data_IF_718301743337
#
_entry.id   IF_718301743337
#
_cell.length_a   1.000
_cell.length_b   1.000
_cell.length_c   1.000
_cell.angle_alpha   90.00
_cell.angle_beta   90.00
_cell.angle_gamma   90.00
#
_symmetry.space_group_name_H-M   'P 1'
#
loop_
_entity.id
_entity.type
_entity.pdbx_description
1 polymer ?
#
# COMPACT_ATOMS: atom_id res chain seq x y z
N UNK A 1 15.31 -5.24 -38.91
CA UNK A 1 16.18 -6.31 -38.35
C UNK A 1 16.92 -5.01 -37.48
N UNK A 2 17.06 -4.40 -36.91
CA UNK A 2 17.70 -3.15 -36.41
C UNK A 2 18.83 -3.65 -35.59
N UNK A 3 19.99 -3.96 -36.07
CA UNK A 3 21.24 -4.10 -35.05
C UNK A 3 21.99 -3.03 -33.93
N UNK A 4 21.30 -3.40 -33.10
CA UNK A 4 21.61 -2.35 -31.86
C UNK A 4 23.42 -2.67 -31.49
N UNK A 5 24.02 -2.17 -31.99
CA UNK A 5 25.97 -1.90 -31.85
C UNK A 5 26.07 -1.28 -30.88
N UNK A 6 25.30 -0.70 -29.69
CA UNK A 6 25.50 -0.20 -28.44
C UNK A 6 26.02 -1.16 -27.08
N UNK A 7 26.74 -0.22 -26.66
CA UNK A 7 27.43 -0.86 -25.31
C UNK A 7 26.01 -0.44 -24.48
N UNK A 8 25.31 -1.97 -24.07
CA UNK A 8 24.27 -1.73 -22.81
C UNK A 8 24.77 -0.75 -21.86
N UNK A 9 23.73 0.25 -21.33
CA UNK A 9 23.51 0.92 -20.50
C UNK A 9 23.67 0.10 -19.03
N UNK A 10 25.09 1.17 -17.97
CA UNK A 10 25.07 0.38 -16.83
C UNK A 10 24.01 0.02 -16.20
N UNK A 11 22.93 0.89 -16.39
CA UNK A 11 21.51 0.94 -15.32
C UNK A 11 20.74 -0.80 -15.97
N UNK A 12 21.09 -1.05 -17.15
CA UNK A 12 20.29 -2.56 -18.03
C UNK A 12 21.61 -3.61 -17.51
N UNK A 13 22.65 -3.31 -16.77
CA UNK A 13 23.69 -3.99 -16.91
C UNK A 13 23.42 -4.85 -15.39
N UNK A 14 22.78 -3.52 -14.51
CA UNK A 14 22.80 -3.88 -12.98
C UNK A 14 21.10 -4.73 -12.51
N UNK A 15 20.59 -4.30 -13.71
CA UNK A 15 19.15 -4.53 -13.92
C UNK A 15 19.33 -6.57 -14.21
N UNK A 16 19.88 -6.72 -15.41
CA UNK A 16 20.23 -7.86 -15.93
C UNK A 16 20.65 -9.01 -14.62
N UNK A 17 21.79 -8.03 -13.94
CA UNK A 17 22.52 -9.02 -13.24
C UNK A 17 21.15 -9.10 -11.67
N UNK A 18 20.74 -8.69 -11.38
CA UNK A 18 19.62 -8.50 -10.17
C UNK A 18 18.92 -9.63 -11.01
N UNK A 19 18.08 -9.24 -12.39
CA UNK A 19 17.14 -10.82 -12.58
C UNK A 19 17.70 -11.89 -12.44
N UNK A 20 18.92 -12.42 -13.24
CA UNK A 20 19.56 -13.64 -12.69
C UNK A 20 19.94 -14.06 -11.79
N UNK A 21 20.05 -13.21 -10.68
CA UNK A 21 19.96 -13.37 -9.25
C UNK A 21 18.75 -13.90 -8.28
N UNK A 22 17.76 -13.46 -9.07
CA UNK A 22 16.45 -13.68 -9.08
C UNK A 22 15.88 -15.32 -9.15
N UNK A 23 16.29 -15.28 -10.50
CA UNK A 23 15.67 -16.47 -11.60
C UNK A 23 16.97 -17.82 -10.81
N UNK A 24 17.83 -17.85 -10.03
CA UNK A 24 18.55 -18.39 -9.37
C UNK A 24 17.98 -19.00 -8.10
N UNK A 25 17.88 -18.14 -7.78
CA UNK A 25 17.02 -18.23 -6.52
C UNK A 25 16.24 -18.66 -6.43
N UNK A 26 15.10 -18.34 -7.19
CA UNK A 26 13.42 -18.84 -7.44
C UNK A 26 13.96 -20.74 -7.83
N UNK A 27 14.48 -20.98 -8.32
CA UNK A 27 15.54 -22.12 -8.39
C UNK A 27 15.95 -23.68 -7.82
N UNK A 28 16.09 -22.36 -6.54
CA UNK A 28 17.03 -23.15 -5.21
C UNK A 28 16.12 -23.30 -4.09
N UNK A 29 14.86 -22.17 -4.00
CA UNK A 29 13.64 -22.11 -3.03
C UNK A 29 13.13 -22.58 -2.95
N UNK A 30 12.21 -23.36 -2.46
CA UNK A 30 11.02 -24.54 -2.58
C UNK A 30 9.79 -23.37 -2.72
N UNK A 31 9.62 -22.47 -1.16
CA UNK A 31 8.96 -22.13 -0.85
C UNK A 31 8.28 -20.15 -1.54
N UNK A 32 7.26 -20.41 -1.98
CA UNK A 32 7.19 -18.53 -2.52
C UNK A 32 7.19 -17.76 -1.39
N UNK A 33 6.83 -17.53 -0.27
CA UNK A 33 7.25 -17.31 0.93
C UNK A 33 8.20 -16.79 1.04
N UNK A 34 9.42 -18.15 1.15
CA UNK A 34 10.95 -17.94 1.37
C UNK A 34 11.67 -17.70 -0.07
N UNK A 35 10.83 -17.13 -1.17
CA UNK A 35 11.06 -16.94 -2.76
C UNK A 35 11.25 -15.18 -2.29
N UNK A 36 10.24 -15.05 -2.17
CA UNK A 36 9.76 -13.53 -1.61
C UNK A 36 10.95 -12.76 -0.45
N UNK A 37 10.70 -13.83 0.12
CA UNK A 37 11.95 -13.07 1.39
C UNK A 37 13.34 -12.53 0.83
N UNK A 38 13.51 -13.77 -0.18
CA UNK A 38 15.02 -13.61 -0.59
C UNK A 38 15.12 -12.75 -1.71
N UNK A 39 13.89 -12.40 -2.62
CA UNK A 39 13.79 -11.39 -3.51
C UNK A 39 13.74 -10.11 -2.76
N UNK A 40 13.23 -10.24 -2.21
CA UNK A 40 13.07 -8.58 -1.08
C UNK A 40 14.91 -8.54 -0.82
N UNK A 41 15.73 -9.45 -0.56
CA UNK A 41 16.83 -8.76 -0.33
C UNK A 41 17.71 -8.45 -1.60
N UNK A 42 17.60 -9.10 -2.35
CA UNK A 42 17.95 -8.56 -3.79
C UNK A 42 17.24 -7.63 -4.42
N UNK A 43 16.15 -7.36 -4.54
CA UNK A 43 15.89 -6.03 -5.04
C UNK A 43 15.90 -4.81 -3.76
N UNK A 44 16.67 -4.75 -2.68
CA UNK A 44 16.58 -3.60 -2.19
C UNK A 44 14.48 -3.52 -1.55
N UNK A 45 14.01 -4.24 -1.60
CA UNK A 45 12.55 -3.92 -1.14
C UNK A 45 13.03 -3.63 -0.04
N UNK A 46 12.41 -2.75 1.27
CA UNK A 46 12.22 -2.44 2.05
C UNK A 46 13.06 -3.08 3.01
N UNK A 47 14.50 -3.18 3.72
CA UNK A 47 14.96 -4.11 4.75
C UNK A 47 13.89 -4.41 5.95
N UNK A 48 13.04 -5.14 6.02
CA UNK A 48 11.87 -5.28 6.49
C UNK A 48 12.39 -5.61 8.26
N UNK A 49 12.34 -4.94 8.78
CA UNK A 49 12.89 -4.73 9.88
C UNK A 49 12.72 -6.39 10.65
N UNK A 50 14.07 -6.88 11.15
CA UNK A 50 14.09 -8.54 11.06
C UNK A 50 13.24 -8.75 12.51
N UNK A 51 13.17 -7.99 13.37
CA UNK A 51 12.50 -8.48 14.89
C UNK A 51 10.96 -8.24 14.56
N UNK A 52 10.42 -6.83 13.71
CA UNK A 52 9.17 -7.11 13.32
C UNK A 52 8.79 -7.90 12.75
N UNK A 53 9.17 -8.30 11.64
CA UNK A 53 9.25 -9.73 11.28
C UNK A 53 8.85 -10.67 11.79
N UNK A 54 9.65 -11.12 12.42
CA UNK A 54 10.07 -12.35 12.91
C UNK A 54 8.76 -12.44 14.43
N UNK A 55 7.99 -11.26 14.59
CA UNK A 55 6.75 -11.49 15.94
C UNK A 55 5.79 -11.54 14.63
N UNK A 56 5.69 -10.74 14.04
CA UNK A 56 4.86 -11.19 12.96
C UNK A 56 4.51 -12.82 12.34
N UNK A 57 5.98 -13.32 11.94
CA UNK A 57 5.89 -14.77 11.32
C UNK A 57 5.07 -15.55 12.63
N UNK A 58 5.79 -15.03 13.65
CA UNK A 58 5.31 -16.33 14.61
C UNK A 58 3.63 -16.16 14.92
N UNK A 59 3.02 -15.00 14.80
CA UNK A 59 1.50 -14.28 15.07
C UNK A 59 0.98 -15.40 13.85
N UNK A 60 0.92 -15.07 12.79
CA UNK A 60 0.93 -15.71 11.71
C UNK A 60 0.76 -17.06 11.50
N UNK A 61 1.72 -17.75 12.06
CA UNK A 61 2.03 -19.10 12.13
C UNK A 61 1.29 -19.48 13.52
N UNK A 62 0.66 -18.19 14.20
CA UNK A 62 0.10 -19.04 15.77
C UNK A 62 0.49 -19.54 16.71
N UNK A 63 1.81 -19.58 16.78
CA UNK A 63 2.74 -19.55 17.71
C UNK A 63 2.87 -18.09 18.83
N UNK A 64 2.15 -17.55 17.93
CA UNK A 64 2.00 -16.49 18.89
C UNK A 64 1.07 -15.64 19.05
N UNK A 65 0.30 -15.35 20.39
CA UNK A 65 -1.24 -14.75 20.51
C UNK A 65 -1.12 -13.35 19.64
N UNK A 66 -2.78 -12.84 19.47
CA UNK A 66 -2.75 -11.56 18.96
C UNK A 66 -2.03 -10.45 19.77
N UNK A 67 -2.89 -10.39 21.15
CA UNK A 67 -2.59 -10.01 22.29
C UNK A 67 -0.78 -9.33 22.26
N UNK A 68 -0.02 -11.00 22.27
CA UNK A 68 1.36 -10.84 23.24
C UNK A 68 2.30 -10.28 21.84
N UNK A 69 1.99 -10.43 20.04
CA UNK A 69 2.15 -9.78 19.00
C UNK A 69 2.38 -8.44 19.25
N UNK A 70 0.85 -8.26 19.70
CA UNK A 70 0.47 -6.29 19.97
C UNK A 70 1.25 -6.07 20.71
N UNK A 71 1.87 -6.38 21.73
CA UNK A 71 2.61 -5.65 22.51
C UNK A 71 4.13 -5.61 22.36
N UNK A 72 4.32 -6.77 22.00
CA UNK A 72 5.55 -6.91 21.68
C UNK A 72 6.12 -5.90 20.74
N UNK A 73 5.24 -5.45 19.59
CA UNK A 73 5.47 -4.41 19.09
C UNK A 73 4.95 -3.16 19.04
N UNK A 74 4.07 -2.39 19.61
CA UNK A 74 3.11 -1.20 20.03
C UNK A 74 4.44 -0.70 21.71
N UNK A 75 4.41 -1.44 22.46
CA UNK A 75 5.33 -1.17 24.05
C UNK A 75 6.70 -0.31 23.81
N UNK A 76 7.26 -0.50 22.88
CA UNK A 76 8.83 0.31 22.17
C UNK A 76 8.36 1.09 21.67
N UNK A 77 7.13 1.63 21.05
CA UNK A 77 6.95 2.76 19.95
C UNK A 77 5.82 3.33 21.14
N UNK A 78 5.17 3.09 22.27
CA UNK A 78 4.83 3.78 22.97
C UNK A 78 5.41 4.50 23.84
N UNK A 79 6.53 3.75 23.91
CA UNK A 79 7.72 4.70 25.28
C UNK A 79 8.21 5.42 24.66
N UNK A 80 9.00 4.89 23.30
CA UNK A 80 9.70 6.41 22.75
C UNK A 80 9.03 7.51 21.90
N UNK A 81 7.20 7.36 21.81
CA UNK A 81 6.43 8.70 22.01
C UNK A 81 5.66 9.50 23.16
N UNK A 82 5.90 8.70 23.87
CA UNK A 82 5.94 9.55 25.36
C UNK A 82 7.72 9.54 26.22
N UNK A 83 8.14 9.17 25.58
CA UNK A 83 9.69 9.65 26.12
C UNK A 83 10.04 11.13 25.19
N UNK A 84 9.83 11.28 23.86
CA UNK A 84 10.05 12.09 22.65
C UNK A 84 11.60 11.41 22.30
N UNK A 85 11.30 10.45 22.06
CA UNK A 85 12.98 9.45 21.71
C UNK A 85 13.87 9.57 22.91
N UNK A 86 13.13 9.21 23.81
CA UNK A 86 14.42 9.47 24.97
C UNK A 86 14.80 10.65 25.03
N UNK A 87 13.77 11.86 24.77
CA UNK A 87 14.01 12.94 24.87
C UNK A 87 15.03 13.73 23.87
N UNK A 88 15.55 12.84 22.88
CA UNK A 88 16.25 13.61 21.85
C UNK A 88 15.47 14.37 20.85
N UNK A 89 14.53 14.32 20.45
CA UNK A 89 13.26 15.30 20.06
C UNK A 89 13.21 16.46 20.84
N UNK A 90 12.99 16.84 21.93
CA UNK A 90 13.56 17.75 22.96
C UNK A 90 14.76 18.84 22.20
N UNK A 91 15.46 18.06 22.52
CA UNK A 91 17.20 18.91 21.62
C UNK A 91 16.69 19.05 20.12
N UNK A 92 16.31 18.57 19.67
CA UNK A 92 16.53 18.65 17.52
C UNK A 92 15.26 19.57 17.28
N UNK A 93 13.79 19.08 18.24
CA UNK A 93 13.47 20.77 18.23
C UNK A 93 13.51 21.80 18.83
N UNK A 94 14.20 22.14 19.82
CA UNK A 94 14.97 23.72 20.07
C UNK A 94 15.82 23.65 19.64
N UNK A 95 17.06 23.30 18.97
CA UNK A 95 17.82 23.70 17.80
C UNK A 95 17.12 23.96 16.63
N UNK A 96 16.38 23.77 16.26
CA UNK A 96 15.39 24.05 15.55
C UNK A 96 15.41 25.72 15.68
N UNK A 97 14.22 25.75 17.05
CA UNK A 97 13.65 27.10 17.16
C UNK A 97 14.95 28.00 17.71
N UNK A 98 16.03 27.71 18.06
CA UNK A 98 17.06 28.27 18.54
C UNK A 98 17.42 28.60 16.76
N UNK A 99 17.85 28.26 15.79
CA UNK A 99 17.98 28.54 14.66
C UNK A 99 17.14 29.52 13.92
N UNK A 100 15.92 29.87 14.26
CA UNK A 100 14.65 30.64 14.04
C UNK A 100 14.44 31.53 15.34
N UNK A 101 14.78 31.94 15.79
CA UNK A 101 14.63 33.12 17.38
C UNK A 101 14.91 34.01 16.66
N UNK A 102 15.94 34.41 16.35
CA UNK A 102 17.14 35.23 15.78
C UNK A 102 16.58 36.27 14.40
N UNK A 103 15.47 35.52 13.61
CA UNK A 103 14.73 35.89 12.48
C UNK A 103 13.75 37.20 13.09
N UNK A 104 13.45 36.85 14.16
CA UNK A 104 11.98 37.46 14.76
C UNK A 104 12.47 38.69 15.78
N UNK A 105 11.73 39.63 16.32
CA UNK A 105 11.56 40.36 17.33
C UNK A 105 11.36 39.43 18.57
N UNK A 106 11.49 39.82 19.73
CA UNK A 106 11.83 39.15 21.09
C UNK A 106 10.38 38.29 21.26
N UNK A 107 9.30 39.40 21.28
CA UNK A 107 7.81 38.84 21.77
C UNK A 107 7.50 37.80 20.75
N UNK A 108 7.74 38.24 19.25
CA UNK A 108 7.21 37.58 18.11
C UNK A 108 7.87 35.79 18.14
N UNK A 109 9.27 35.64 18.65
CA UNK A 109 10.23 34.73 18.55
C UNK A 109 9.89 33.93 20.08
N UNK A 110 9.08 34.36 20.96
CA UNK A 110 8.11 33.78 22.30
C UNK A 110 7.17 33.48 22.12
N UNK A 111 6.33 33.95 20.96
CA UNK A 111 5.17 33.34 20.83
C UNK A 111 5.38 32.51 19.42
N UNK A 112 6.14 32.16 19.09
CA UNK A 112 6.30 31.31 17.98
C UNK A 112 7.05 30.20 18.55
N UNK A 113 8.28 30.19 19.30
CA UNK A 113 9.08 29.37 19.39
C UNK A 113 9.17 28.97 21.11
N UNK A 114 8.65 29.67 21.79
CA UNK A 114 8.70 29.82 23.47
C UNK A 114 9.75 30.10 23.84
N UNK A 115 10.28 30.50 25.60
CA UNK A 115 11.21 30.63 25.76
C UNK A 115 12.51 29.72 25.50
N UNK A 116 13.59 29.96 25.04
CA UNK A 116 15.03 28.88 25.18
C UNK A 116 14.81 28.36 25.65
N UNK A 117 15.66 27.20 25.70
CA UNK A 117 15.59 25.56 26.83
C UNK A 117 16.82 25.33 26.72
N UNK A 118 17.24 24.57 27.30
CA UNK A 118 18.74 23.69 27.24
C UNK A 118 18.08 22.04 27.62
N UNK A 119 18.44 21.43 26.50
CA UNK A 119 18.66 19.85 26.77
C UNK A 119 19.91 19.25 26.13
N UNK A 120 20.51 18.51 26.56
CA UNK A 120 21.69 17.57 26.65
C UNK A 120 21.71 16.90 25.00
N UNK A 121 22.43 17.16 24.46
CA UNK A 121 23.13 16.16 22.74
C UNK A 121 22.99 15.05 23.36
N UNK A 122 22.54 14.32 22.42
CA UNK A 122 22.32 12.79 22.47
C UNK A 122 22.90 12.73 20.81
N UNK A 123 24.11 11.75 21.57
CA UNK A 123 24.84 11.69 20.15
C UNK A 123 25.08 9.67 20.03
N UNK A 124 23.88 9.32 20.13
CA UNK A 124 23.63 8.32 19.86
C UNK A 124 22.97 7.71 18.29
N UNK A 125 24.36 7.93 17.96
CA UNK A 125 23.77 7.32 16.08
C UNK A 125 23.16 6.37 15.74
N UNK A 126 21.81 5.79 15.03
CA UNK A 126 21.34 5.13 15.10
C UNK A 126 20.37 4.72 16.20
N UNK A 127 20.48 5.13 17.36
CA UNK A 127 18.99 4.91 17.98
C UNK A 127 17.74 4.95 17.60
N UNK A 128 17.04 4.10 17.99
CA UNK A 128 15.31 3.91 17.48
C UNK A 128 14.48 5.43 17.84
N UNK A 129 13.90 5.06 16.79
CA UNK A 129 12.67 6.87 16.85
C UNK A 129 11.27 5.86 16.69
N UNK A 130 10.39 6.96 17.25
CA UNK A 130 9.34 6.42 17.02
C UNK A 130 8.45 6.34 15.48
N UNK A 131 9.13 7.30 14.35
CA UNK A 131 9.27 7.11 12.70
C UNK A 131 9.42 6.15 12.51
N UNK A 132 10.93 5.53 12.95
CA UNK A 132 11.71 4.44 12.85
C UNK A 132 10.98 3.14 12.67
N UNK A 133 10.23 2.90 14.25
CA UNK A 133 9.70 1.81 14.45
C UNK A 133 8.42 1.68 14.06
N UNK A 134 7.81 2.84 13.11
CA UNK A 134 6.67 3.11 12.74
C UNK A 134 7.00 2.40 11.05
N UNK A 135 8.11 2.65 10.54
CA UNK A 135 7.99 2.59 9.44
C UNK A 135 8.15 0.93 9.30
N UNK A 136 9.15 0.37 10.05
CA UNK A 136 10.10 -1.30 10.70
C UNK A 136 8.33 -1.67 10.97
N UNK A 137 7.40 -1.57 11.72
CA UNK A 137 5.87 -2.39 12.10
C UNK A 137 5.23 -2.36 10.77
N UNK A 138 4.81 -1.28 9.83
CA UNK A 138 4.49 -1.10 8.96
C UNK A 138 4.84 -1.74 7.59
N UNK A 139 6.15 -1.88 7.55
CA UNK A 139 6.85 -2.57 6.46
C UNK A 139 6.58 -4.05 7.04
N UNK A 140 7.11 -4.48 7.39
CA UNK A 140 6.79 -5.95 8.27
C UNK A 140 5.37 -6.51 8.03
N UNK A 141 4.24 -5.92 8.19
CA UNK A 141 2.74 -5.72 8.11
C UNK A 141 2.44 -5.91 6.43
N UNK A 142 3.32 -4.94 5.61
CA UNK A 142 3.05 -5.08 4.38
C UNK A 142 3.74 -6.28 3.66
N UNK A 143 5.07 -6.49 4.25
CA UNK A 143 5.99 -7.89 3.85
C UNK A 143 5.09 -8.94 4.27
N UNK A 144 4.41 -9.19 5.17
CA UNK A 144 3.87 -9.95 5.39
C UNK A 144 2.42 -10.22 4.85
N UNK A 145 1.95 -9.29 4.41
CA UNK A 145 0.71 -9.60 3.20
C UNK A 145 1.41 -9.97 2.16
N UNK A 146 2.30 -9.30 1.07
CA UNK A 146 3.07 -10.05 0.24
C UNK A 146 3.26 -11.24 -0.05
N UNK A 147 3.21 -12.00 1.36
CA UNK A 147 3.95 -13.26 1.46
C UNK A 147 2.34 -14.49 1.43
N UNK A 148 1.12 -13.71 1.82
CA UNK A 148 0.46 -14.24 2.68
C UNK A 148 -1.02 -14.36 0.93
N UNK A 149 -1.33 -16.02 0.34
CA UNK A 149 -1.64 -15.83 -0.90
C UNK A 149 -3.44 -14.71 -0.41
N UNK A 150 -3.14 -14.07 -1.81
CA UNK A 150 -5.09 -13.26 -1.74
C UNK A 150 -5.95 -13.85 -1.53
N UNK A 151 -5.79 -15.15 -1.72
CA UNK A 151 -6.72 -16.37 -2.06
C UNK A 151 -7.74 -17.03 -0.73
N UNK A 152 -6.11 -17.15 0.25
CA UNK A 152 -6.63 -17.36 1.66
C UNK A 152 -7.00 -16.45 2.67
N UNK A 153 -8.26 -16.11 2.17
CA UNK A 153 -9.23 -15.05 2.72
C UNK A 153 -8.72 -14.80 4.24
N UNK A 154 -8.95 -16.47 5.14
CA UNK A 154 -8.78 -16.64 6.11
C UNK A 154 -7.47 -16.05 6.75
N UNK A 155 -6.44 -16.04 5.92
CA UNK A 155 -4.81 -15.61 6.42
C UNK A 155 -4.80 -14.40 6.63
N UNK A 156 -5.46 -14.17 5.10
CA UNK A 156 -5.56 -12.41 5.15
C UNK A 156 -6.35 -11.29 5.90
N UNK A 157 -7.27 -12.01 6.40
CA UNK A 157 -8.34 -11.39 7.80
C UNK A 157 -7.67 -11.35 8.73
N UNK A 158 -6.91 -12.39 9.11
CA UNK A 158 -5.82 -12.67 10.35
C UNK A 158 -4.83 -11.36 10.31
N UNK A 159 -4.14 -10.45 9.52
CA UNK A 159 -3.71 -10.13 9.40
C UNK A 159 -4.58 -8.47 9.28
N UNK A 160 -5.40 -8.59 8.84
CA UNK A 160 -6.40 -6.91 8.79
C UNK A 160 -6.50 -7.05 10.03
N UNK A 161 -7.49 -8.15 11.16
CA UNK A 161 -7.46 -8.30 12.95
C UNK A 161 -6.43 -7.57 13.23
N UNK A 162 -5.31 -7.87 13.15
CA UNK A 162 -3.93 -7.50 13.43
C UNK A 162 -3.80 -5.97 13.46
N UNK A 163 -4.10 -5.44 12.01
CA UNK A 163 -4.22 -4.12 11.73
C UNK A 163 -4.81 -3.33 13.02
N UNK A 164 -6.44 -3.71 12.96
CA UNK A 164 -7.73 -3.52 13.31
C UNK A 164 -7.18 -3.38 14.60
N UNK A 165 -6.73 -4.45 15.57
CA UNK A 165 -6.03 -4.18 16.91
C UNK A 165 -5.47 -3.34 17.63
N UNK A 166 -4.64 -3.09 16.53
CA UNK A 166 -3.39 -2.11 16.50
C UNK A 166 -4.06 -0.34 16.65
N UNK A 167 -5.13 -0.17 15.50
CA UNK A 167 -6.58 0.79 15.30
C UNK A 167 -6.71 1.51 17.10
N UNK A 168 -7.00 0.22 17.27
CA UNK A 168 -7.93 -0.20 18.64
C UNK A 168 -7.57 0.28 20.10
N UNK A 169 -5.70 -0.08 19.69
CA UNK A 169 -4.87 0.74 21.36
C UNK A 169 -5.26 2.04 21.20
N UNK A 170 -5.41 2.31 22.82
CA UNK A 170 -5.26 3.54 23.36
C UNK A 170 -4.09 4.58 22.47
N UNK A 171 -4.03 5.78 22.32
CA UNK A 171 -2.76 6.59 21.77
C UNK A 171 -2.26 6.69 22.98
N UNK A 172 -0.56 6.63 23.01
CA UNK A 172 0.07 7.06 24.22
C UNK A 172 -0.30 8.35 24.56
N UNK A 173 0.45 8.70 25.57
CA UNK A 173 0.62 10.43 26.46
C UNK A 173 1.22 11.19 25.54
N UNK A 174 0.83 11.94 25.38
CA UNK A 174 2.17 13.09 24.45
C UNK A 174 3.80 13.04 26.07
N UNK A 175 5.04 13.36 25.56
CA UNK A 175 5.34 13.88 26.65
C UNK A 175 4.99 15.35 27.39
N UNK A 176 5.69 14.72 28.56
CA UNK A 176 5.13 15.59 29.82
C UNK A 176 5.41 17.15 29.64
N UNK A 177 6.52 17.22 29.07
CA UNK A 177 7.04 18.68 28.80
C UNK A 177 7.15 19.20 27.50
N UNK A 178 6.10 19.33 26.86
CA UNK A 178 6.16 19.78 24.82
C UNK A 178 6.61 20.81 24.55
N UNK A 179 8.08 21.55 24.18
CA UNK A 179 7.71 22.87 23.67
C UNK A 179 6.87 23.12 22.93
N UNK A 180 6.91 24.32 22.17
CA UNK A 180 5.90 25.06 21.13
C UNK A 180 6.55 24.03 19.70
N UNK A 181 7.97 23.87 19.37
CA UNK A 181 8.84 23.46 18.34
C UNK A 181 8.11 22.07 18.57
N UNK A 182 8.36 21.11 19.08
CA UNK A 182 7.61 19.94 19.75
C UNK A 182 6.60 19.84 19.04
N UNK A 183 5.60 20.19 19.64
CA UNK A 183 4.11 20.14 19.51
C UNK A 183 3.42 20.44 17.71
N UNK A 184 4.60 20.82 17.52
CA UNK A 184 4.19 21.42 15.90
C UNK A 184 5.13 20.22 15.11
N UNK A 185 5.99 19.24 15.93
CA UNK A 185 6.14 18.08 14.98
C UNK A 185 5.18 17.01 14.73
N UNK A 186 5.76 16.48 13.41
CA UNK A 186 4.45 16.07 12.59
C UNK A 186 3.95 14.75 13.84
N UNK A 187 4.93 14.05 14.56
CA UNK A 187 4.71 12.82 15.42
C UNK A 187 3.42 13.68 16.41
N UNK A 188 3.44 14.54 17.03
CA UNK A 188 3.13 15.12 18.21
C UNK A 188 1.72 15.96 17.64
N UNK A 189 1.62 17.08 16.58
CA UNK A 189 0.78 17.88 16.16
C UNK A 189 -0.92 17.25 15.94
N UNK A 190 -1.07 15.70 15.80
CA UNK A 190 -2.76 15.37 15.66
C UNK A 190 -2.92 15.01 16.97
N UNK A 191 -2.29 14.77 17.79
CA UNK A 191 -2.24 14.10 19.54
C UNK A 191 -2.44 12.45 19.07
N UNK A 192 -2.27 12.31 17.72
CA UNK A 192 -2.92 10.68 18.00
C UNK A 192 -1.63 10.05 17.23
N UNK A 193 -1.55 8.30 17.60
CA UNK A 193 -0.54 7.45 17.14
C UNK A 193 -1.29 6.47 16.32
N UNK A 194 -1.76 5.65 17.20
CA UNK A 194 -2.68 4.45 17.16
C UNK A 194 -3.90 4.73 16.43
N UNK A 195 -4.51 4.93 16.79
CA UNK A 195 -5.98 5.77 16.11
C UNK A 195 -5.77 6.05 14.47
N UNK A 196 -4.78 7.03 14.33
CA UNK A 196 -4.72 6.98 12.65
C UNK A 196 -3.93 6.28 11.93
N UNK A 197 -3.39 5.07 12.89
CA UNK A 197 -2.94 4.29 12.05
C UNK A 197 -0.93 5.22 11.25
N UNK A 198 -0.04 5.75 12.15
CA UNK A 198 0.63 6.48 11.61
C UNK A 198 1.06 6.24 11.20
N UNK A 199 2.00 6.35 10.11
CA UNK A 199 3.10 5.59 8.82
C UNK A 199 2.62 4.82 7.93
N UNK A 200 1.39 3.75 8.17
CA UNK A 200 0.67 2.53 8.00
C UNK A 200 0.30 3.68 6.08
N UNK A 201 0.06 4.49 5.70
CA UNK A 201 -0.08 5.08 4.44
C UNK A 201 0.89 5.47 3.69
N UNK A 202 2.26 6.19 4.42
CA UNK A 202 3.36 6.03 3.56
C UNK A 202 3.83 4.92 3.62
N UNK A 203 3.64 3.61 4.20
CA UNK A 203 4.53 2.59 4.22
C UNK A 203 3.58 1.67 3.32
N UNK A 204 1.99 1.40 2.80
CA UNK A 204 1.72 1.32 1.59
C UNK A 204 1.90 1.73 0.50
N UNK A 205 2.45 3.19 0.27
CA UNK A 205 2.92 3.95 -0.78
C UNK A 205 4.29 3.38 -1.18
N UNK A 206 5.29 3.56 -0.11
CA UNK A 206 6.25 2.51 -0.79
C UNK A 206 6.64 1.67 -0.64
N UNK A 207 5.75 0.38 -0.34
CA UNK A 207 5.46 -1.03 -0.73
C UNK A 207 4.40 -0.90 -2.26
N UNK A 208 4.46 -0.21 -2.87
CA UNK A 208 3.06 -0.30 -3.97
C UNK A 208 4.69 0.50 -4.81
N UNK A 209 5.56 1.27 -4.65
CA UNK A 209 6.62 1.42 -5.73
C UNK A 209 7.43 -0.39 -6.03
N UNK A 210 7.51 -1.26 -5.13
CA UNK A 210 8.08 -2.15 -5.30
C UNK A 210 6.79 -3.25 -6.42
N UNK A 211 6.65 -2.65 -7.13
CA UNK A 211 5.12 -3.25 -8.04
C UNK A 211 6.13 -3.99 -9.41
N UNK A 212 5.55 -4.80 -10.06
CA UNK A 212 5.87 -5.13 -11.04
C UNK A 212 6.08 -4.13 -12.42
N UNK A 213 7.28 -4.06 -13.13
CA UNK A 213 7.38 -3.15 -14.04
C UNK A 213 7.73 -1.25 -13.06
N UNK A 214 8.48 -1.24 -11.87
CA UNK A 214 8.76 -0.06 -11.18
C UNK A 214 9.72 -0.85 -10.35
N UNK A 215 9.56 -1.03 -9.18
CA UNK A 215 10.49 -1.89 -8.46
C UNK A 215 10.67 -3.11 -8.14
N UNK A 216 9.83 -3.93 -8.94
CA UNK A 216 9.68 -5.67 -9.37
C UNK A 216 9.74 -6.08 -10.69
N UNK A 217 10.58 -6.92 -10.81
CA UNK A 217 10.22 -7.56 -12.34
C UNK A 217 8.98 -8.68 -12.47
N UNK A 218 8.96 -9.58 -13.22
CA UNK A 218 7.64 -10.00 -13.51
C UNK A 218 8.09 -11.90 -13.22
N UNK A 219 8.74 -12.18 -12.69
CA UNK A 219 9.10 -13.56 -11.94
C UNK A 219 7.49 -13.85 -11.26
N UNK A 220 7.36 -15.31 -11.34
CA UNK A 220 6.06 -15.63 -10.88
C UNK A 220 5.79 -14.97 -8.94
N UNK A 221 6.63 -15.23 -8.51
CA UNK A 221 6.56 -14.92 -6.69
C UNK A 221 6.24 -13.41 -6.70
N UNK A 222 6.90 -12.63 -7.84
CA UNK A 222 7.12 -11.26 -7.84
C UNK A 222 5.15 -10.78 -8.02
N UNK A 223 4.85 -11.35 -8.99
CA UNK A 223 3.73 -11.03 -9.31
C UNK A 223 2.29 -11.47 -8.52
N UNK A 224 2.53 -13.05 -7.92
CA UNK A 224 1.89 -13.09 -6.72
C UNK A 224 1.98 -12.06 -5.65
N UNK A 225 3.05 -11.87 -5.02
CA UNK A 225 3.50 -10.71 -4.38
C UNK A 225 2.97 -9.44 -4.16
N UNK A 226 2.88 -8.79 -5.51
CA UNK A 226 2.01 -7.59 -5.84
C UNK A 226 0.44 -7.76 -5.51
N UNK A 227 -0.46 -9.10 -6.53
CA UNK A 227 -1.78 -9.40 -6.12
C UNK A 227 -1.94 -9.73 -4.87
N UNK A 228 -0.95 -10.07 -3.36
CA UNK A 228 -1.46 -10.33 -2.58
C UNK A 228 -1.57 -8.86 -1.35
N UNK A 229 -0.44 -8.47 -1.61
CA UNK A 229 -0.43 -6.99 -0.91
C UNK A 229 -1.64 -5.97 -1.26
N UNK A 230 -1.64 -6.23 -2.47
CA UNK A 230 -3.06 -5.60 -2.83
C UNK A 230 -4.72 -5.86 -2.42
N UNK A 231 -4.42 -7.37 -2.46
CA UNK A 231 -5.57 -7.76 -2.00
C UNK A 231 -5.69 -7.61 0.04
N UNK A 232 -4.42 -7.24 0.36
CA UNK A 232 -4.54 -7.01 1.74
C UNK A 232 -5.02 -5.02 1.83
N UNK A 233 -4.32 -4.58 0.85
CA UNK A 233 -4.90 -3.39 1.24
C UNK A 233 -6.04 -2.56 0.88
N UNK A 234 -7.23 -3.70 -0.14
CA UNK A 234 -8.12 -3.25 -0.63
C UNK A 234 -9.01 -3.76 0.66
N UNK A 235 -8.25 -4.67 1.37
CA UNK A 235 -9.75 -5.59 2.44
C UNK A 235 -9.13 -4.26 3.62
N UNK A 236 -7.90 -3.45 3.94
CA UNK A 236 -8.24 -2.35 4.85
C UNK A 236 -9.30 -1.58 4.47
N UNK A 237 -9.12 -1.37 3.26
CA UNK A 237 -10.32 -0.29 2.83
C UNK A 237 -11.70 -0.74 2.93
N UNK A 238 -11.76 -1.46 2.60
CA UNK A 238 -13.45 -1.99 3.08
C UNK A 238 -13.77 -2.25 4.20
N UNK A 239 -12.66 -2.62 5.35
CA UNK A 239 -12.99 -2.39 6.31
C UNK A 239 -12.92 -1.18 7.63
N UNK A 240 -12.83 0.12 6.85
CA UNK A 240 -12.78 1.42 6.92
C UNK A 240 -11.42 1.38 7.52
N UNK A 241 -10.26 0.75 7.78
CA UNK A 241 -9.12 0.88 8.53
C UNK A 241 -8.80 1.81 7.93
N UNK A 242 -8.13 1.89 7.08
CA UNK A 242 -7.38 3.33 6.28
C UNK A 242 -7.62 3.31 4.32
N UNK A 243 -8.04 4.42 4.30
CA UNK A 243 -8.69 4.74 2.70
C UNK A 243 -7.80 4.84 2.17
N UNK A 244 -7.64 3.39 1.27
CA UNK A 244 -6.85 3.45 -0.07
C UNK A 244 -7.70 3.12 -1.23
N UNK A 245 -8.68 3.42 -1.55
CA UNK A 245 -9.86 3.71 -2.54
C UNK A 245 -9.04 4.00 -3.96
N UNK A 246 -7.67 4.86 -3.76
CA UNK A 246 -7.40 5.48 -4.80
C UNK A 246 -5.94 4.69 -5.36
N UNK A 247 -5.43 3.34 -4.76
CA UNK A 247 -4.88 2.68 -4.50
C UNK A 247 -5.68 1.63 -6.01
N UNK A 248 -7.03 1.55 -5.66
CA UNK A 248 -7.66 0.93 -6.67
C UNK A 248 -7.55 1.70 -7.95
N UNK A 249 -8.23 2.81 -7.40
CA UNK A 249 -8.17 3.54 -9.27
C UNK A 249 -7.19 3.44 -9.53
N UNK A 250 -6.12 3.10 -9.40
CA UNK A 250 -4.36 3.37 -9.82
C UNK A 250 -4.23 1.98 -10.96
N UNK A 251 -4.67 1.00 -10.02
CA UNK A 251 -4.92 -0.62 -10.60
C UNK A 251 -5.64 -0.33 -11.48
N UNK A 252 -6.78 0.04 -11.52
CA UNK A 252 -7.81 0.27 -12.64
C UNK A 252 -7.26 0.79 -13.82
N UNK A 253 -6.66 1.94 -13.38
CA UNK A 253 -6.21 2.58 -14.49
C UNK A 253 -4.85 2.15 -15.46
N UNK A 254 -4.25 1.43 -14.42
CA UNK A 254 -2.69 1.15 -15.29
C UNK A 254 -3.44 -0.24 -15.72
N UNK A 255 -4.33 -0.94 -14.97
CA UNK A 255 -4.63 -2.44 -16.15
C UNK A 255 -5.65 -2.33 -17.35
N UNK A 256 -6.41 -1.54 -17.25
CA UNK A 256 -7.78 -0.56 -17.69
C UNK A 256 -8.09 0.13 -18.86
N UNK A 257 -7.73 1.65 -18.00
CA UNK A 257 -7.55 2.63 -18.85
C UNK A 257 -6.64 3.07 -19.68
N UNK A 258 -5.20 2.63 -19.18
CA UNK A 258 -4.21 2.82 -19.58
C UNK A 258 -3.69 1.64 -20.73
N UNK A 259 -2.89 1.81 -22.20
CA UNK A 259 -1.63 1.18 -22.13
C UNK A 259 -0.72 1.29 -21.98
N UNK A 260 0.17 0.48 -21.16
CA UNK A 260 1.54 0.94 -21.02
C UNK A 260 2.64 0.86 -21.83
N UNK A 261 3.05 1.74 -21.61
CA UNK A 261 4.45 1.77 -22.63
C UNK A 261 5.56 1.05 -22.52
N UNK A 262 6.11 0.04 -23.20
CA UNK A 262 7.25 -0.69 -23.73
C UNK A 262 8.61 0.36 -23.04
N UNK A 263 9.08 0.01 -22.64
CA UNK A 263 10.38 0.76 -21.87
C UNK A 263 11.25 -0.45 -21.34
N UNK A 264 12.53 0.20 -20.32
CA UNK A 264 13.35 -0.91 -20.01
C UNK A 264 13.07 -1.69 -18.79
N UNK A 265 11.95 -1.02 -18.07
CA UNK A 265 11.63 -2.04 -16.94
C UNK A 265 10.44 -3.38 -17.56
N UNK A 266 10.22 -3.33 -19.10
CA UNK A 266 9.19 -4.21 -19.52
C UNK A 266 8.52 -3.75 -20.75
N UNK A 267 8.12 -4.71 -21.63
CA UNK A 267 7.16 -4.76 -22.43
C UNK A 267 5.75 -4.36 -22.41
N UNK A 268 4.68 -3.68 -23.07
CA UNK A 268 3.73 -3.76 -22.71
C UNK A 268 2.67 -4.80 -22.34
N UNK A 269 2.78 -5.65 -23.08
CA UNK A 269 2.23 -7.26 -23.00
C UNK A 269 2.53 -7.86 -21.57
N UNK A 270 3.79 -7.53 -20.59
CA UNK A 270 4.41 -8.09 -19.60
C UNK A 270 3.67 -7.29 -18.66
N UNK A 271 3.46 -5.82 -18.91
CA UNK A 271 2.97 -4.93 -17.56
C UNK A 271 1.43 -5.42 -17.49
N UNK A 272 0.49 -5.60 -18.76
CA UNK A 272 -0.32 -5.92 -18.73
C UNK A 272 -0.58 -7.27 -18.21
N UNK A 273 0.46 -8.12 -18.24
CA UNK A 273 -0.33 -9.53 -17.60
C UNK A 273 0.50 -9.56 -16.09
N UNK A 274 0.79 -8.95 -15.77
CA UNK A 274 1.02 -8.27 -14.37
C UNK A 274 -0.11 -7.60 -13.51
N UNK A 275 -0.65 -6.48 -14.50
CA UNK A 275 -1.57 -5.23 -14.03
C UNK A 275 -2.97 -5.85 -13.44
N UNK A 276 -3.31 -6.77 -14.54
CA UNK A 276 -4.77 -7.16 -15.15
C UNK A 276 -5.07 -8.21 -13.65
N UNK A 277 -4.14 -8.95 -13.24
CA UNK A 277 -4.56 -9.83 -12.21
C UNK A 277 -4.48 -8.87 -10.74
N UNK A 278 -3.93 -7.87 -10.82
CA UNK A 278 -3.76 -6.82 -9.60
C UNK A 278 -5.30 -5.98 -9.93
N UNK A 279 -5.81 -5.86 -10.79
CA UNK A 279 -6.92 -5.41 -11.47
C UNK A 279 -8.35 -6.09 -10.35
N UNK A 280 -8.10 -6.93 -10.64
CA UNK A 280 -9.24 -8.57 -10.51
C UNK A 280 -9.32 -8.67 -9.03
N UNK A 281 -8.25 -8.43 -8.48
CA UNK A 281 -7.90 -8.75 -7.22
C UNK A 281 -8.97 -7.24 -6.03
N UNK A 282 -8.37 -6.08 -6.77
CA UNK A 282 -9.47 -5.22 -6.74
C UNK A 282 -10.84 -4.91 -6.97
N UNK A 283 -11.22 -5.60 -8.00
CA UNK A 283 -12.77 -5.96 -8.30
C UNK A 283 -13.27 -7.49 -7.35
N UNK A 284 -12.79 -8.49 -6.89
CA UNK A 284 -13.67 -9.65 -6.29
C UNK A 284 -13.40 -9.27 -4.90
N UNK A 285 -12.15 -8.11 -4.32
CA UNK A 285 -12.35 -7.59 -2.72
C UNK A 285 -13.07 -6.70 -2.54
N UNK A 286 -13.09 -5.36 -3.26
CA UNK A 286 -13.96 -4.18 -3.00
C UNK A 286 -15.21 -4.05 -4.19
N UNK A 287 -15.12 -4.61 -4.95
CA UNK A 287 -16.41 -4.39 -6.28
C UNK A 287 -17.34 -3.86 -6.00
N UNK A 288 -18.23 -4.81 -4.72
CA UNK A 288 -19.80 -4.66 -4.37
C UNK A 288 -19.79 -3.41 -4.12
N UNK A 289 -18.57 -2.91 -2.62
CA UNK A 289 -19.24 -1.83 -1.97
C UNK A 289 -18.48 -0.71 -2.89
N UNK A 290 -17.67 -0.80 -3.95
CA UNK A 290 -17.76 0.15 -4.78
C UNK A 290 -18.76 0.76 -5.54
N UNK A 291 -19.49 -0.30 -6.12
CA UNK A 291 -20.59 -0.44 -6.77
C UNK A 291 -21.76 0.49 -5.83
N UNK A 292 -21.79 -0.42 -4.68
CA UNK A 292 -23.35 0.40 -3.90
C UNK A 292 -22.78 1.88 -3.61
N UNK A 293 -21.61 2.52 -3.53
CA UNK A 293 -21.05 3.63 -3.28
C UNK A 293 -21.35 4.39 -4.93
N UNK A 294 -21.11 3.88 -5.65
CA UNK A 294 -21.54 4.48 -7.29
C UNK A 294 -23.05 4.94 -7.31
N UNK A 295 -23.94 3.51 -7.03
CA UNK A 295 -25.27 3.27 -7.06
C UNK A 295 -25.79 4.80 -6.07
N UNK A 296 -25.46 4.56 -4.49
CA UNK A 296 -25.61 5.80 -4.03
C UNK A 296 -25.94 7.16 -4.31
N UNK A 297 -24.38 7.38 -4.60
CA UNK A 297 -24.01 8.88 -5.23
C UNK A 297 -24.44 9.07 -6.49
N UNK A 298 -25.15 8.32 -6.91
CA UNK A 298 -25.89 8.85 -8.77
C UNK A 298 -25.41 9.40 -9.52
N UNK A 299 -23.44 9.36 -9.51
CA UNK A 299 -22.86 10.44 -10.20
C UNK A 299 -22.71 9.88 -11.74
N UNK A 300 -23.31 10.79 -12.71
CA UNK A 300 -22.57 10.86 -13.46
C UNK A 300 -23.13 10.02 -15.04
N UNK A 301 -24.72 9.92 -14.85
CA UNK A 301 -25.66 8.94 -15.68
C UNK A 301 -25.31 9.32 -17.07
N UNK A 302 -25.35 10.16 -17.66
CA UNK A 302 -25.13 10.60 -19.27
C UNK A 302 -23.49 10.61 -19.55
N UNK A 303 -22.49 10.18 -19.07
CA UNK A 303 -21.01 10.14 -19.75
C UNK A 303 -20.95 8.56 -20.55
N UNK A 304 -20.20 8.67 -21.40
CA UNK A 304 -19.74 7.73 -21.77
C UNK A 304 -18.42 7.61 -22.14
N UNK A 305 -17.65 6.55 -21.79
CA UNK A 305 -16.17 6.20 -22.56
C UNK A 305 -16.15 5.25 -23.61
N UNK A 306 -15.38 5.59 -24.84
CA UNK A 306 -15.51 4.52 -25.98
C UNK A 306 -14.50 3.60 -25.19
N UNK A 307 -14.93 2.23 -24.49
CA UNK A 307 -13.45 0.93 -23.82
C UNK A 307 -12.96 0.82 -25.75
N UNK A 308 -13.20 1.21 -26.45
CA UNK A 308 -11.83 0.48 -27.76
C UNK A 308 -10.75 1.71 -27.79
N UNK A 309 -10.86 2.92 -27.01
CA UNK A 309 -10.16 3.75 -26.73
C UNK A 309 -8.97 3.90 -25.72
N UNK A 310 -8.23 3.99 -25.28
CA UNK A 310 -6.95 4.54 -24.01
C UNK A 310 -7.72 5.90 -23.54
N UNK A 311 -8.36 5.92 -22.11
CA UNK A 311 -8.51 7.33 -21.79
C UNK A 311 -7.39 8.02 -21.65
N UNK A 312 -7.51 9.39 -22.02
CA UNK A 312 -6.78 10.34 -22.13
C UNK A 312 -6.14 10.54 -20.45
N UNK A 313 -4.50 10.94 -20.80
CA UNK A 313 -4.25 11.19 -19.01
C UNK A 313 -4.82 11.96 -18.02
N UNK A 314 -5.46 12.85 -18.64
CA UNK A 314 -6.62 13.91 -18.26
C UNK A 314 -7.87 13.21 -17.66
N UNK A 315 -7.93 11.97 -18.47
CA UNK A 315 -9.62 11.64 -18.05
C UNK A 315 -9.21 10.00 -17.03
N UNK A 316 -7.77 9.93 -17.13
CA UNK A 316 -7.29 9.13 -16.21
C UNK A 316 -6.83 9.23 -14.86
N UNK A 317 -6.21 10.86 -14.93
CA UNK A 317 -6.05 11.52 -13.34
C UNK A 317 -7.14 11.09 -12.63
N UNK A 318 -7.18 10.90 -11.50
CA UNK A 318 -7.53 10.99 -10.62
C UNK A 318 -7.90 12.16 -9.46
N UNK A 319 -6.99 13.26 -9.77
CA UNK A 319 -7.06 14.58 -9.54
C UNK A 319 -8.40 15.41 -10.07
N UNK A 320 -9.67 14.29 -11.37
CA UNK A 320 -10.39 15.64 -11.70
C UNK A 320 -11.27 14.75 -11.11
N UNK A 321 -12.77 14.84 -11.00
CA UNK A 321 -14.32 14.51 -10.42
C UNK A 321 -14.14 13.08 -10.45
N UNK A 322 -14.73 12.78 -9.04
CA UNK A 322 -15.52 11.46 -8.24
C UNK A 322 -14.92 10.41 -9.35
N UNK A 323 -13.93 9.60 -8.86
CA UNK A 323 -12.86 8.70 -9.44
C UNK A 323 -13.78 7.20 -9.45
N UNK A 324 -14.69 7.18 -9.01
CA UNK A 324 -15.54 5.60 -9.25
C UNK A 324 -17.27 6.54 -9.31
N UNK A 325 -17.35 6.04 -10.70
CA UNK A 325 -18.66 6.74 -11.33
C UNK A 325 -19.25 5.62 -12.07
N UNK A 326 -20.91 5.28 -12.65
CA UNK A 326 -21.27 4.77 -13.14
C UNK A 326 -20.72 4.37 -15.08
N UNK A 327 -19.72 5.50 -15.12
CA UNK A 327 -19.91 5.49 -16.90
C UNK A 327 -18.01 4.93 -16.31
N UNK A 328 -17.35 5.32 -15.59
CA UNK A 328 -16.10 4.54 -15.45
C UNK A 328 -16.25 2.94 -15.62
N UNK A 329 -17.32 2.97 -14.06
CA UNK A 329 -17.46 1.49 -13.75
C UNK A 329 -17.73 0.60 -15.14
N UNK A 330 -18.79 0.67 -15.83
CA UNK A 330 -18.96 0.58 -17.27
C UNK A 330 -18.09 -0.21 -18.45
N UNK A 331 -17.13 1.16 -18.45
CA UNK A 331 -15.83 1.30 -19.04
C UNK A 331 -14.82 0.53 -18.79
N UNK A 332 -14.74 -0.06 -17.45
CA UNK A 332 -13.78 -0.66 -17.36
C UNK A 332 -14.25 -2.25 -17.08
N UNK A 333 -15.41 -2.63 -17.05
CA UNK A 333 -15.97 -3.86 -17.47
C UNK A 333 -15.88 -4.04 -19.13
N UNK A 334 -16.02 -3.27 -19.80
CA UNK A 334 -16.09 -3.24 -21.29
C UNK A 334 -14.69 -3.66 -22.04
N UNK A 335 -13.51 -3.03 -20.99
CA UNK A 335 -12.17 -2.97 -21.43
C UNK A 335 -11.80 -4.71 -21.28
N UNK A 336 -12.48 -5.13 -19.59
CA UNK A 336 -12.01 -6.88 -19.21
C UNK A 336 -12.62 -7.29 -20.59
N UNK A 337 -13.61 -7.01 -21.72
CA UNK A 337 -14.41 -8.15 -22.36
C UNK A 337 -13.00 -7.72 -24.04
N UNK A 338 -12.73 -6.74 -24.13
CA UNK A 338 -11.48 -6.21 -25.22
C UNK A 338 -10.04 -6.89 -24.59
N UNK A 339 -9.89 -6.86 -23.44
CA UNK A 339 -8.92 -7.65 -23.20
C UNK A 339 -8.68 -9.17 -23.15
N UNK A 340 -9.96 -9.77 -22.84
CA UNK A 340 -10.16 -11.12 -23.01
C UNK A 340 -9.88 -11.43 -24.28
N UNK A 341 -9.68 -10.79 -25.39
CA UNK A 341 -9.96 -11.08 -26.81
C UNK A 341 -8.67 -10.68 -27.52
N UNK A 342 -7.20 -10.31 -26.63
CA UNK A 342 -6.01 -9.33 -26.49
C UNK A 342 -5.40 -11.04 -26.96
N UNK A 343 -5.36 -11.44 -28.28
CA UNK A 343 -4.13 -12.80 -28.66
C UNK A 343 -2.89 -12.89 -27.83
N UNK A 344 -2.35 -11.41 -27.40
CA UNK A 344 -0.82 -11.18 -27.03
C UNK A 344 -0.80 -11.43 -25.57
N UNK A 345 -1.56 -11.12 -24.68
CA UNK A 345 -1.96 -11.81 -23.81
C UNK A 345 -1.95 -13.19 -22.86
N UNK A 346 -1.18 -13.36 -22.00
CA UNK A 346 -1.02 -14.83 -21.45
C UNK A 346 -2.67 -15.48 -21.64
N UNK A 347 -2.78 -16.66 -21.83
CA UNK A 347 -3.97 -17.25 -21.42
C UNK A 347 -4.96 -16.93 -20.37
N UNK A 348 -4.01 -17.28 -19.20
CA UNK A 348 -4.55 -17.07 -17.79
C UNK A 348 -5.10 -15.66 -17.94
N UNK A 349 -4.25 -15.01 -18.14
CA UNK A 349 -4.36 -13.47 -17.49
C UNK A 349 -5.98 -13.32 -18.60
N UNK A 350 -6.24 -13.71 -20.07
CA UNK A 350 -7.40 -13.47 -20.87
C UNK A 350 -8.86 -14.32 -20.05
N UNK A 351 -8.56 -15.69 -19.47
CA UNK A 351 -9.76 -16.08 -18.61
C UNK A 351 -9.97 -14.69 -17.59
N UNK A 352 -8.96 -14.65 -16.65
CA UNK A 352 -8.82 -13.45 -15.52
C UNK A 352 -9.67 -12.69 -15.76
N UNK A 353 -9.62 -11.68 -17.61
CA UNK A 353 -10.65 -10.52 -17.80
C UNK A 353 -11.76 -11.14 -18.37
N UNK A 354 -12.17 -11.93 -18.82
CA UNK A 354 -13.34 -12.80 -19.04
C UNK A 354 -14.43 -12.89 -17.75
N UNK A 355 -13.56 -13.81 -16.76
CA UNK A 355 -14.11 -13.92 -15.43
C UNK A 355 -14.44 -12.35 -14.93
N UNK A 356 -13.53 -11.80 -14.63
CA UNK A 356 -14.43 -10.28 -14.15
C UNK A 356 -15.12 -9.27 -14.84
N UNK A 357 -15.20 -9.50 -15.93
CA UNK A 357 -15.77 -8.60 -16.58
C UNK A 357 -17.40 -9.24 -16.92
N UNK A 358 -17.62 -10.90 -16.28
CA UNK A 358 -18.99 -11.17 -15.83
C UNK A 358 -19.24 -10.94 -14.09
N UNK A 359 -18.11 -10.90 -13.36
CA UNK A 359 -18.13 -10.64 -12.22
C UNK A 359 -18.70 -9.49 -11.80
N UNK A 360 -18.26 -8.51 -12.67
CA UNK A 360 -18.75 -6.68 -12.68
C UNK A 360 -20.35 -6.55 -13.48
N UNK A 361 -20.37 -7.25 -14.04
CA UNK A 361 -21.95 -7.69 -14.05
C UNK A 361 -22.61 -8.21 -13.55
N UNK A 362 -22.49 -8.97 -13.06
CA UNK A 362 -23.09 -9.41 -11.89
C UNK A 362 -23.07 -8.44 -10.27
N UNK A 363 -22.27 -8.14 -9.77
CA UNK A 363 -22.28 -7.08 -9.33
C UNK A 363 -23.68 -5.79 -9.30
N UNK A 364 -23.61 -5.59 -10.86
CA UNK A 364 -24.26 -4.46 -11.09
C UNK A 364 -25.85 -4.70 -11.17
N UNK A 365 -26.63 -6.00 -11.42
CA UNK A 365 -27.95 -6.67 -10.77
C UNK A 365 -28.43 -6.19 -9.77
N UNK A 366 -29.67 -5.71 -9.84
CA UNK A 366 -29.89 -5.75 -8.18
C UNK A 366 -30.24 -6.96 -7.69
N UNK A 367 -30.03 -6.88 -6.09
CA UNK A 367 -30.20 -7.94 -5.45
C UNK A 367 -31.09 -8.30 -5.31
N UNK A 368 -31.47 -10.06 -6.10
CA UNK A 368 -32.84 -10.86 -6.24
C UNK A 368 -33.84 -10.35 -4.81
N UNK A 369 -34.98 -9.77 -5.45
CA UNK A 369 -35.87 -9.36 -4.29
C UNK A 369 -36.13 -10.80 -3.81
N UNK A 370 -36.02 -11.45 -2.56
CA UNK A 370 -36.12 -12.69 -1.94
C UNK A 370 -37.62 -13.26 -1.80
N UNK A 371 -37.58 -13.84 -2.77
CA UNK A 371 -39.36 -14.83 -2.42
C UNK A 371 -39.18 -15.11 -1.03
N UNK A 372 -40.22 -14.32 -0.34
CA UNK A 372 -39.33 -14.64 1.17
C UNK A 372 -40.50 -13.43 2.00
N UNK A 373 -41.74 -13.74 1.50
CA UNK A 373 -43.17 -12.85 1.96
C UNK A 373 -44.37 -13.18 1.88
N UNK A 374 -44.51 -14.15 1.37
CA UNK A 374 -45.95 -14.96 1.01
C UNK A 374 -46.26 -16.31 1.87
N UNK A 375 -47.39 -16.04 3.17
CA UNK A 375 -47.59 -16.92 4.06
C UNK A 375 -47.10 -17.15 5.25
N UNK A 376 -47.21 -17.13 6.17
CA UNK A 376 -48.39 -17.57 6.61
C UNK A 376 -49.04 -16.17 7.97
N UNK A 377 -50.17 -15.87 7.90
CA UNK A 377 -50.96 -15.35 9.05
C UNK A 377 -52.95 -15.62 8.59
#
# INVERSE_FOLDING_TARGET
MLRYTGEVPDWDRARVDQENRVWKLIESTPSEADQLDAIAKIRGWYDPCNEENAVLSKYMAGSLSLEAAINMLAEPIDHLYTTANDGRLFYTAEMVARSQRHTYDAAKAEELWGLEQFFPISDETGAPSVEGKLWCLWFAVCHTARKTPWADERQQMKLVNFARQIKQRPDPPPPQNMTIPLKRDWQYSSGTLWSTLSMLGPSARETWNDAPGYGAGFSSPELNGANNINAFIARLSLHGMANFWRYGVWALDGGLAADPREDHRGTSVEKLDAYIPTVVVWIRVVGQAIWEKIVREDFDFEKRYDANRVLAPQQASPQHEQTYTRARWRYWRDRFGIMSGRDQLAEETRKLCAAAGLSMKDIEKPPEQGQGAKEEA
#
